data_IF_909992970497
#
_entry.id   IF_909992970497
#
_cell.length_a   1.000
_cell.length_b   1.000
_cell.length_c   1.000
_cell.angle_alpha   90.00
_cell.angle_beta   90.00
_cell.angle_gamma   90.00
#
_symmetry.space_group_name_H-M   'P 1'
#
loop_
_entity.id
_entity.type
_entity.pdbx_description
1 polymer ?
#
# COMPACT_ATOMS: atom_id res chain seq x y z
N UNK A 1 -14.11 7.73 -19.59
CA UNK A 1 -13.02 7.33 -18.33
C UNK A 1 -13.88 5.93 -18.39
N UNK A 2 -12.82 5.26 -18.50
CA UNK A 2 -12.90 3.62 -18.42
C UNK A 2 -12.70 3.07 -16.85
N UNK A 3 -13.93 2.73 -16.66
CA UNK A 3 -14.14 2.00 -14.70
C UNK A 3 -13.22 1.21 -14.69
N UNK A 4 -12.52 0.67 -15.87
CA UNK A 4 -11.43 -0.96 -15.64
C UNK A 4 -10.06 -0.46 -15.77
N UNK A 5 -9.92 1.02 -16.41
CA UNK A 5 -8.57 1.66 -16.42
C UNK A 5 -8.20 2.25 -15.21
N UNK A 6 -9.34 2.84 -14.62
CA UNK A 6 -8.81 3.49 -13.33
C UNK A 6 -8.98 2.57 -12.23
N UNK A 7 -9.69 1.31 -12.15
CA UNK A 7 -9.40 0.43 -10.89
C UNK A 7 -8.97 -0.63 -11.56
N UNK A 8 -8.10 -0.67 -11.87
CA UNK A 8 -7.01 -1.72 -12.11
C UNK A 8 -5.81 -1.81 -11.49
N UNK A 9 -5.28 -0.04 -11.81
CA UNK A 9 -4.07 0.19 -10.76
C UNK A 9 -4.26 0.08 -9.14
N UNK A 10 -5.42 0.58 -8.70
CA UNK A 10 -5.97 0.10 -7.52
C UNK A 10 -5.52 -0.99 -6.96
N UNK A 11 -6.64 -1.70 -7.60
CA UNK A 11 -6.49 -3.90 -7.49
C UNK A 11 -4.88 -4.45 -7.55
N UNK A 12 -4.28 -3.50 -8.35
CA UNK A 12 -2.99 -4.62 -8.13
C UNK A 12 -1.98 -4.29 -7.29
N UNK A 13 -2.37 -2.61 -6.46
CA UNK A 13 -1.63 -2.29 -5.41
C UNK A 13 -1.85 -3.02 -4.10
N UNK A 14 -3.26 -3.07 -4.44
CA UNK A 14 -3.77 -3.95 -2.97
C UNK A 14 -3.36 -5.25 -2.91
N UNK A 15 -3.38 -5.97 -3.81
CA UNK A 15 -3.17 -7.29 -3.87
C UNK A 15 -1.37 -7.45 -3.79
N UNK A 16 -0.33 -6.70 -4.28
CA UNK A 16 0.94 -6.38 -3.80
C UNK A 16 1.27 -6.09 -2.23
N UNK A 17 0.25 -5.21 -1.86
CA UNK A 17 0.30 -4.74 -0.46
C UNK A 17 -0.11 -6.49 0.74
N UNK A 18 -0.89 -6.53 0.03
CA UNK A 18 -1.60 -8.03 0.75
C UNK A 18 -0.57 -9.65 0.78
N UNK A 19 -0.15 -9.60 -0.33
CA UNK A 19 1.21 -10.25 -0.59
C UNK A 19 2.60 -10.05 0.26
N UNK A 20 3.36 -8.67 -0.13
CA UNK A 20 3.93 -8.32 1.20
C UNK A 20 3.75 -8.96 2.46
N UNK A 21 2.55 -8.06 2.98
CA UNK A 21 1.99 -8.32 4.32
C UNK A 21 2.65 -10.25 4.81
N UNK A 22 2.07 -11.13 3.84
CA UNK A 22 1.50 -12.45 3.82
C UNK A 22 2.91 -12.66 4.31
N UNK A 23 4.62 -12.69 3.95
CA UNK A 23 5.42 -13.54 3.85
C UNK A 23 5.79 -13.20 5.22
N UNK A 24 5.59 -13.07 6.27
CA UNK A 24 6.18 -12.41 7.18
C UNK A 24 7.67 -12.54 7.20
N UNK A 25 8.09 -12.19 6.53
CA UNK A 25 9.79 -11.78 6.26
C UNK A 25 9.96 -10.82 6.38
N UNK A 26 9.38 -9.62 6.45
CA UNK A 26 9.60 -8.27 6.44
C UNK A 26 9.33 -7.70 7.79
N UNK A 27 10.05 -7.19 8.86
CA UNK A 27 10.28 -6.78 9.86
C UNK A 27 8.94 -5.61 9.78
N UNK A 28 7.87 -5.45 10.75
CA UNK A 28 7.00 -4.19 10.79
C UNK A 28 7.36 -3.18 10.79
N UNK A 29 8.83 -2.39 11.41
CA UNK A 29 9.20 -1.66 10.86
C UNK A 29 9.95 -0.71 9.57
N UNK A 30 9.71 -2.17 8.53
CA UNK A 30 9.87 -2.04 7.11
C UNK A 30 8.92 -1.59 5.96
N UNK A 31 7.71 -1.82 6.95
CA UNK A 31 6.45 -1.91 6.18
C UNK A 31 6.19 -0.70 5.90
N UNK A 32 6.53 0.44 6.69
CA UNK A 32 6.47 1.83 5.90
C UNK A 32 7.13 2.75 4.82
N UNK A 33 8.41 1.71 4.99
CA UNK A 33 8.97 2.69 4.10
C UNK A 33 8.71 1.50 2.76
N UNK A 34 8.82 0.39 2.52
CA UNK A 34 8.00 -0.64 1.61
C UNK A 34 6.97 -0.04 0.70
N UNK A 35 5.90 0.44 1.71
CA UNK A 35 5.16 1.08 1.53
C UNK A 35 5.09 2.38 0.27
N UNK A 36 5.71 3.19 0.89
CA UNK A 36 6.77 4.59 0.10
C UNK A 36 7.06 3.92 -0.90
N UNK A 37 8.44 3.37 -1.57
CA UNK A 37 8.77 2.83 -2.50
C UNK A 37 7.54 2.23 -3.25
N UNK A 38 6.79 1.35 -3.32
CA UNK A 38 5.66 0.76 -3.71
C UNK A 38 4.64 2.12 -4.21
N UNK A 39 4.27 3.13 -3.42
CA UNK A 39 3.71 3.76 -3.71
C UNK A 39 3.89 5.13 -4.96
N UNK A 40 4.54 5.15 -4.98
CA UNK A 40 5.68 6.37 -5.55
C UNK A 40 6.26 5.50 -7.03
N UNK A 41 6.44 4.08 -6.75
CA UNK A 41 6.87 3.30 -8.28
C UNK A 41 5.95 3.13 -8.99
N UNK A 42 4.41 2.86 -8.21
CA UNK A 42 3.41 2.79 -8.65
C UNK A 42 2.49 3.87 -9.28
N UNK A 43 2.60 4.87 -9.31
CA UNK A 43 2.36 6.20 -9.30
C UNK A 43 3.03 6.62 -11.01
N UNK A 44 4.53 6.33 -10.88
CA UNK A 44 5.15 6.91 -11.40
C UNK A 44 5.38 5.49 -13.30
N UNK A 45 4.49 4.38 -12.77
CA UNK A 45 4.22 3.88 -13.84
C UNK A 45 2.93 4.34 -14.40
N UNK A 46 2.26 4.29 -13.96
CA UNK A 46 0.55 5.27 -14.42
C UNK A 46 0.77 6.44 -15.17
N UNK A 47 1.56 7.18 -13.94
CA UNK A 47 1.29 8.76 -14.44
C UNK A 47 2.58 9.27 -15.21
N UNK A 48 3.69 8.46 -15.58
CA UNK A 48 4.73 8.93 -16.23
C UNK A 48 5.70 9.58 -14.53
N UNK A 49 7.06 9.45 -15.37
CA UNK A 49 7.90 10.19 -14.08
C UNK A 49 7.64 12.12 -13.91
N UNK A 50 6.73 12.01 -13.23
CA UNK A 50 6.56 14.13 -12.84
C UNK A 50 6.32 14.35 -11.64
N UNK A 51 6.68 15.67 -10.93
CA UNK A 51 6.36 15.79 -9.94
C UNK A 51 5.00 15.40 -8.95
N UNK A 52 3.91 15.74 -9.68
CA UNK A 52 2.71 15.15 -9.99
C UNK A 52 2.38 13.42 -9.17
N UNK A 53 3.31 12.95 -10.09
CA UNK A 53 2.96 11.43 -9.76
C UNK A 53 3.84 10.96 -8.01
N UNK A 54 5.04 11.83 -8.16
CA UNK A 54 5.83 11.21 -6.97
C UNK A 54 4.68 12.02 -6.13
N UNK A 55 3.67 12.68 -5.68
CA UNK A 55 2.57 13.17 -4.49
C UNK A 55 1.54 12.54 -4.58
N UNK A 56 0.83 11.34 -5.72
CA UNK A 56 0.16 10.80 -5.89
C UNK A 56 0.48 9.61 -5.49
N UNK A 57 1.35 9.33 -5.20
CA UNK A 57 2.29 7.84 -4.69
C UNK A 57 2.86 8.19 -3.81
N UNK A 58 2.93 9.16 -3.22
CA UNK A 58 2.69 9.72 -1.46
C UNK A 58 1.04 9.24 -1.08
N UNK A 59 0.71 9.68 -1.15
CA UNK A 59 -1.00 9.61 -1.00
C UNK A 59 -1.49 7.77 -0.96
N UNK A 60 -1.35 7.48 -1.91
CA UNK A 60 -1.24 5.82 -2.03
C UNK A 60 -0.42 4.87 -0.59
N UNK A 61 1.02 5.59 -1.15
CA UNK A 61 1.47 4.58 0.28
C UNK A 61 0.89 5.25 1.96
N UNK A 62 0.83 6.29 1.84
CA UNK A 62 -0.12 6.50 3.52
C UNK A 62 -1.47 5.88 3.57
N UNK A 63 -2.15 5.37 2.68
CA UNK A 63 -3.64 4.97 2.41
C UNK A 63 -2.62 3.43 3.05
N UNK A 64 -2.06 3.09 2.26
CA UNK A 64 -1.30 1.89 2.11
C UNK A 64 -0.74 1.27 3.71
N UNK A 65 -0.26 2.21 4.55
CA UNK A 65 0.40 2.40 5.85
C UNK A 65 -0.79 1.98 6.99
N UNK A 66 -1.70 2.93 6.53
CA UNK A 66 -3.13 3.20 7.62
C UNK A 66 -3.55 2.04 7.40
N UNK A 67 -3.88 1.51 6.26
CA UNK A 67 -4.56 0.28 6.10
C UNK A 67 -4.21 -0.97 6.92
N UNK A 68 -2.71 -1.06 6.64
CA UNK A 68 -1.83 -2.40 7.28
C UNK A 68 -1.31 -1.73 9.01
N UNK A 69 -1.34 -0.78 9.32
CA UNK A 69 -1.87 -0.29 10.77
C UNK A 69 -2.61 -0.78 11.41
N UNK A 70 -3.67 -0.29 10.71
CA UNK A 70 -5.09 -0.55 11.27
C UNK A 70 -5.39 -2.16 11.55
N UNK A 71 -5.17 -2.91 10.35
CA UNK A 71 -5.32 -4.17 10.52
C UNK A 71 -4.70 -5.17 11.54
N UNK A 72 -3.37 -4.85 11.66
CA UNK A 72 -2.63 -5.14 12.48
C UNK A 72 -3.17 -4.88 14.00
N UNK A 73 -3.60 -3.30 14.61
CA UNK A 73 -3.98 -3.21 15.52
C UNK A 73 -5.70 -3.60 15.94
N UNK A 74 -6.24 -4.01 15.22
CA UNK A 74 -7.24 -4.93 14.86
C UNK A 74 -7.32 -6.22 15.44
N UNK A 75 -6.46 -7.11 14.91
CA UNK A 75 -5.48 -8.44 14.72
C UNK A 75 -5.46 -8.62 16.41
N UNK A 76 -4.36 -7.79 16.91
CA UNK A 76 -3.72 -7.70 18.74
C UNK A 76 -4.57 -7.50 19.42
N UNK A 77 -5.89 -6.50 18.67
CA UNK A 77 -7.04 -6.51 19.97
C UNK A 77 -7.78 -7.71 20.06
N UNK A 78 -8.08 -8.83 19.23
CA UNK A 78 -8.89 -9.63 19.10
C UNK A 78 -7.85 -10.73 19.77
N UNK A 79 -6.39 -10.81 19.59
CA UNK A 79 -5.56 -11.65 20.68
C UNK A 79 -5.64 -11.12 21.80
N UNK A 80 -5.97 -10.19 22.93
CA UNK A 80 -5.76 -9.55 23.96
C UNK A 80 -7.24 -9.84 24.17
N UNK A 81 -7.96 -9.96 24.19
CA UNK A 81 -9.94 -10.16 24.54
C UNK A 81 -9.96 -11.93 24.40
N UNK A 82 -9.01 -12.93 23.65
CA UNK A 82 -9.64 -14.52 23.90
C UNK A 82 -9.03 -14.98 25.13
#
# INVERSE_FOLDING_TARGET
>A
MDFLTDFTPYAGLAVLLYAIRQTKRVPNRFIPIIAVILGIAFAFWQNGITPAATIIGLQYALLGIGTVAGIKYFLEKNEKES
#
